data_IF_419360916812
#
_entry.id   IF_419360916812
#
_cell.length_a   1.000
_cell.length_b   1.000
_cell.length_c   1.000
_cell.angle_alpha   90.00
_cell.angle_beta   90.00
_cell.angle_gamma   90.00
#
_symmetry.space_group_name_H-M   'P 1'
#
loop_
_entity.id
_entity.type
_entity.pdbx_description
1 polymer ?
#
# COMPACT_ATOMS: atom_id res chain seq x y z
N UNK A 1 12.89 -6.78 18.76
CA UNK A 1 12.33 -7.39 17.61
C UNK A 1 12.46 -5.99 16.61
N UNK A 2 12.15 -6.03 15.12
CA UNK A 2 12.22 -5.13 14.54
C UNK A 2 10.94 -4.34 14.62
N UNK A 3 10.78 -3.18 14.76
CA UNK A 3 9.48 -2.23 15.52
C UNK A 3 8.68 -2.38 13.50
N UNK A 4 7.16 -3.08 13.81
CA UNK A 4 6.37 -2.89 12.62
C UNK A 4 6.17 -1.95 12.09
N UNK A 5 6.58 -1.36 10.84
CA UNK A 5 6.05 -0.25 10.31
C UNK A 5 4.59 0.03 9.58
N UNK A 6 3.47 0.88 10.29
CA UNK A 6 2.72 0.65 9.58
C UNK A 6 2.05 1.97 9.39
N UNK A 7 1.40 1.96 8.28
CA UNK A 7 0.59 3.12 7.60
C UNK A 7 -0.66 3.49 8.28
N UNK A 8 -1.08 4.32 8.61
CA UNK A 8 -2.59 4.71 9.18
C UNK A 8 -2.95 6.14 8.03
N UNK A 9 -4.09 5.27 7.41
CA UNK A 9 -4.90 6.33 6.42
C UNK A 9 -6.63 6.72 7.27
N UNK A 10 -6.90 8.27 7.28
CA UNK A 10 -7.90 8.92 7.92
C UNK A 10 -7.38 8.49 9.36
N UNK A 11 -6.72 8.91 9.65
CA UNK A 11 -6.39 9.27 11.46
C UNK A 11 -6.75 9.91 12.77
N UNK A 12 -7.56 11.33 11.80
CA UNK A 12 -8.10 11.80 12.63
C UNK A 12 -9.90 11.96 12.73
N UNK A 13 -9.99 10.96 12.12
CA UNK A 13 -11.53 10.57 11.87
C UNK A 13 -11.52 9.54 13.47
N UNK A 14 -13.34 9.90 13.48
CA UNK A 14 -13.83 8.87 15.05
C UNK A 14 -13.09 6.99 14.63
N UNK A 15 -12.65 6.56 14.01
CA UNK A 15 -12.15 5.34 14.21
C UNK A 15 -10.64 5.74 14.33
N UNK A 16 -10.27 6.41 12.88
CA UNK A 16 -8.55 6.74 13.30
C UNK A 16 -7.97 7.24 14.64
N UNK A 17 -8.84 7.81 15.57
CA UNK A 17 -8.02 8.62 16.49
C UNK A 17 -7.87 7.47 17.75
N UNK A 18 -8.58 6.78 17.80
CA UNK A 18 -8.34 6.07 19.06
C UNK A 18 -7.47 4.72 18.40
N UNK A 19 -7.49 4.60 17.17
CA UNK A 19 -6.53 3.54 16.60
C UNK A 19 -5.22 3.70 16.79
N UNK A 20 -4.88 5.33 16.37
CA UNK A 20 -3.70 6.09 15.86
C UNK A 20 -2.91 5.76 18.05
N UNK A 21 -4.02 6.37 18.69
CA UNK A 21 -3.43 6.00 19.78
C UNK A 21 -3.37 5.03 20.69
N UNK A 22 -3.67 3.87 20.26
CA UNK A 22 -3.60 2.52 20.61
C UNK A 22 -2.06 1.80 19.87
N UNK A 23 -2.19 2.19 18.71
CA UNK A 23 -0.86 2.31 17.72
C UNK A 23 0.35 2.40 18.63
N UNK A 24 0.34 3.85 18.76
CA UNK A 24 1.06 4.79 19.24
C UNK A 24 1.56 3.83 20.79
N UNK A 25 0.82 3.72 21.76
CA UNK A 25 1.08 3.61 23.08
C UNK A 25 1.50 1.85 23.31
N UNK A 26 1.47 1.15 22.29
CA UNK A 26 1.97 -0.46 22.26
C UNK A 26 3.58 0.18 21.15
N UNK A 27 4.07 1.31 21.30
CA UNK A 27 5.35 1.49 21.00
C UNK A 27 5.60 1.51 19.35
N UNK A 28 4.84 1.42 18.00
CA UNK A 28 4.88 0.88 17.46
C UNK A 28 4.99 2.11 16.09
N UNK A 29 5.76 1.82 14.99
CA UNK A 29 6.37 3.23 14.07
C UNK A 29 4.92 3.11 13.56
N UNK A 30 4.38 4.45 12.93
CA UNK A 30 3.43 4.70 12.48
C UNK A 30 3.21 6.27 11.48
N UNK A 31 3.58 6.01 10.52
CA UNK A 31 3.13 6.77 9.64
C UNK A 31 1.75 7.34 9.38
N UNK A 32 1.30 8.35 9.32
CA UNK A 32 0.22 9.03 8.96
C UNK A 32 -0.12 9.23 7.62
N UNK A 33 -1.11 9.07 6.96
CA UNK A 33 -1.12 9.51 5.71
C UNK A 33 -2.52 10.28 5.30
N UNK A 34 -1.84 11.56 5.20
CA UNK A 34 -2.77 12.71 4.88
C UNK A 34 -2.82 12.77 3.92
N UNK A 35 -4.16 13.44 3.35
CA UNK A 35 -4.83 13.74 2.35
C UNK A 35 -4.20 15.09 2.11
N UNK A 36 -4.14 15.70 1.52
CA UNK A 36 -3.68 17.06 1.22
C UNK A 36 -5.02 18.36 1.79
N UNK A 37 -4.47 19.56 2.07
CA UNK A 37 -6.06 19.93 3.32
C UNK A 37 -6.19 19.29 4.25
N UNK A 38 -5.72 18.03 4.43
CA UNK A 38 -6.51 17.18 5.86
C UNK A 38 -6.28 18.08 6.95
N UNK A 39 -6.29 17.39 8.42
CA UNK A 39 -6.23 17.40 9.63
C UNK A 39 -5.18 17.36 10.26
N UNK A 40 -4.55 16.47 9.56
CA UNK A 40 -2.97 15.96 10.60
C UNK A 40 -2.21 16.88 10.98
N UNK A 41 -2.38 18.19 10.91
CA UNK A 41 -1.69 19.54 11.59
C UNK A 41 -2.16 19.18 13.41
N UNK A 42 -3.49 18.47 13.32
CA UNK A 42 -3.74 18.85 14.56
C UNK A 42 -3.76 17.57 15.42
N UNK A 43 -3.06 16.61 14.90
CA UNK A 43 -2.42 15.43 15.83
C UNK A 43 -0.84 16.21 16.29
N UNK A 44 -1.04 15.23 17.67
CA UNK A 44 -0.11 15.62 18.45
C UNK A 44 1.42 15.55 18.22
N UNK A 45 2.41 15.57 18.27
CA UNK A 45 3.61 15.06 18.12
C UNK A 45 4.10 13.64 19.17
N UNK A 46 4.29 12.58 18.72
CA UNK A 46 4.83 11.37 19.27
C UNK A 46 6.43 10.90 18.31
N UNK A 47 7.54 10.33 19.44
CA UNK A 47 8.51 10.44 18.52
C UNK A 47 8.05 9.00 17.17
N UNK A 48 7.60 7.83 17.52
CA UNK A 48 7.46 6.93 16.94
C UNK A 48 5.83 7.69 15.57
N UNK A 49 5.68 9.03 15.47
CA UNK A 49 4.50 9.00 14.52
C UNK A 49 5.34 10.35 13.44
N UNK A 50 5.40 9.80 12.12
CA UNK A 50 5.21 10.62 11.08
C UNK A 50 3.85 10.66 10.38
N UNK A 51 4.27 11.91 9.73
CA UNK A 51 2.97 12.32 9.02
C UNK A 51 3.29 12.27 7.72
N UNK A 52 3.11 11.77 6.30
CA UNK A 52 2.95 12.22 5.00
C UNK A 52 1.90 12.73 4.74
N UNK A 53 2.34 13.72 3.46
CA UNK A 53 1.08 14.05 2.24
C UNK A 53 0.89 13.19 1.28
N UNK A 54 -0.32 12.76 1.12
CA UNK A 54 -0.39 11.82 -0.03
C UNK A 54 -1.76 12.36 -1.31
N UNK A 55 -1.34 12.01 -1.63
CA UNK A 55 -2.88 11.81 -2.74
C UNK A 55 -3.03 10.78 -3.07
N UNK A 56 -4.55 9.98 -2.51
CA UNK A 56 -4.98 8.76 -2.11
C UNK A 56 -5.80 7.95 -4.30
N UNK A 57 -5.48 8.73 -4.85
CA UNK A 57 -5.90 8.72 -6.06
C UNK A 57 -4.66 8.36 -7.01
N UNK A 58 -3.41 8.72 -6.42
CA UNK A 58 -1.89 8.63 -7.53
C UNK A 58 -1.03 7.79 -7.00
N UNK A 59 -0.89 6.51 -7.37
CA UNK A 59 0.40 5.66 -7.53
C UNK A 59 2.01 5.82 -6.85
N UNK A 60 2.26 7.12 -8.21
CA UNK A 60 3.51 7.92 -8.10
C UNK A 60 3.21 8.91 -6.59
N UNK A 61 2.29 9.35 -5.70
CA UNK A 61 2.08 9.86 -4.35
C UNK A 61 2.44 8.92 -3.55
N UNK A 62 1.14 7.79 -3.46
CA UNK A 62 1.25 6.64 -2.39
C UNK A 62 2.38 6.00 -2.52
N UNK A 63 3.41 5.54 -3.15
CA UNK A 63 4.45 4.77 -3.32
C UNK A 63 5.66 4.73 -2.29
N UNK A 64 5.72 6.28 -2.61
CA UNK A 64 7.49 6.94 -1.54
C UNK A 64 6.43 6.94 0.29
N UNK A 65 5.21 7.22 0.29
CA UNK A 65 4.91 7.05 1.67
C UNK A 65 4.88 5.56 2.78
N UNK A 66 4.37 4.58 1.41
CA UNK A 66 4.29 3.19 1.56
C UNK A 66 5.58 2.49 1.57
N UNK A 67 6.48 2.90 1.14
CA UNK A 67 8.05 2.54 1.00
C UNK A 67 8.39 2.11 2.63
N UNK A 68 8.34 0.57 2.55
CA UNK A 68 8.84 -0.06 3.75
C UNK A 68 7.84 -0.51 4.74
N UNK A 69 6.71 -0.07 4.70
CA UNK A 69 5.50 -0.04 5.36
C UNK A 69 5.08 -2.09 5.52
N UNK A 70 4.82 -2.02 6.27
CA UNK A 70 4.35 -3.54 6.60
C UNK A 70 2.78 -4.02 6.71
N UNK A 71 2.06 -2.93 7.10
CA UNK A 71 0.75 -3.10 7.01
C UNK A 71 0.60 -1.66 6.77
N UNK A 72 -0.85 -1.43 6.40
CA UNK A 72 -1.80 -0.32 6.18
C UNK A 72 -2.92 -0.57 6.54
N UNK A 73 -3.49 0.68 7.58
CA UNK A 73 -4.59 0.60 8.07
C UNK A 73 -5.37 1.79 7.47
N UNK A 74 -6.72 1.45 6.92
CA UNK A 74 -7.54 2.46 6.62
C UNK A 74 -8.70 2.96 7.13
N UNK A 75 -8.60 3.76 7.54
CA UNK A 75 -10.06 4.17 8.82
C UNK A 75 -10.72 5.39 7.83
N UNK A 76 -10.70 5.58 6.24
CA UNK A 76 -11.13 6.64 5.87
C UNK A 76 -12.61 6.42 5.87
N UNK A 77 -13.50 7.49 5.84
CA UNK A 77 -14.74 7.29 5.53
C UNK A 77 -15.30 7.54 4.11
N UNK A 78 -16.00 6.64 3.14
CA UNK A 78 -17.28 7.43 2.07
C UNK A 78 -15.79 7.32 0.73
N UNK A 79 -14.52 6.94 0.86
CA UNK A 79 -14.18 6.84 -0.99
C UNK A 79 -13.50 5.19 -0.65
N UNK A 80 -13.90 4.38 -1.17
CA UNK A 80 -13.53 2.84 -0.78
C UNK A 80 -12.58 2.89 -2.26
N UNK A 81 -13.26 3.58 -3.16
CA UNK A 81 -12.34 3.90 -3.99
C UNK A 81 -11.15 4.06 -4.17
N UNK A 82 -11.13 5.27 -3.67
CA UNK A 82 -9.89 6.12 -4.05
C UNK A 82 -8.80 5.49 -3.13
N UNK A 83 -9.26 5.44 -1.56
CA UNK A 83 -8.15 4.89 -0.63
C UNK A 83 -7.90 3.08 -0.78
N UNK A 84 -8.83 2.63 -1.38
CA UNK A 84 -8.38 1.26 -0.97
C UNK A 84 -7.70 0.64 -2.38
N UNK A 85 -8.47 1.01 -3.74
CA UNK A 85 -7.81 1.03 -4.50
C UNK A 85 -6.46 1.22 -4.55
N UNK A 86 -6.10 2.12 -4.48
CA UNK A 86 -4.70 2.76 -4.50
C UNK A 86 -3.46 2.14 -3.49
N UNK A 87 -4.19 1.91 -2.29
CA UNK A 87 -3.86 0.71 -1.67
C UNK A 87 -3.48 -0.71 -2.35
N UNK A 88 -4.28 -1.55 -3.09
CA UNK A 88 -4.27 -2.52 -3.70
C UNK A 88 -3.50 -2.57 -4.96
N UNK A 89 -3.60 -1.17 -5.47
CA UNK A 89 -2.53 -1.30 -6.68
C UNK A 89 -1.31 -0.83 -5.95
N UNK A 90 -0.70 -0.20 -5.09
CA UNK A 90 0.48 -0.37 -4.96
C UNK A 90 1.04 -1.86 -4.01
N UNK A 91 0.18 -2.22 -3.20
CA UNK A 91 0.56 -3.57 -2.62
C UNK A 91 0.78 -4.57 -4.13
N UNK A 92 -0.24 -4.89 -4.84
CA UNK A 92 -0.13 -5.54 -6.23
C UNK A 92 0.70 -5.50 -6.84
N UNK A 93 0.62 -3.81 -7.76
CA UNK A 93 1.37 -3.60 -8.96
C UNK A 93 2.45 -3.28 -8.16
N UNK A 94 3.22 -2.68 -7.24
CA UNK A 94 4.39 -1.82 -7.06
C UNK A 94 5.12 -3.44 -7.26
N UNK A 95 6.18 -3.40 -7.53
CA UNK A 95 7.69 -3.81 -7.79
C UNK A 95 7.90 -4.40 -6.22
N UNK A 96 7.72 -3.70 -5.61
CA UNK A 96 8.62 -3.56 -3.82
C UNK A 96 7.44 -4.25 -2.93
N UNK A 97 6.63 -4.76 -3.60
CA UNK A 97 5.23 -5.85 -3.10
C UNK A 97 5.36 -6.98 -3.52
N UNK A 98 5.52 -7.60 -4.96
CA UNK A 98 5.04 -8.55 -5.01
C UNK A 98 4.71 -9.09 -6.08
N UNK A 99 4.53 -8.23 -7.67
CA UNK A 99 3.99 -8.52 -8.68
C UNK A 99 5.58 -8.84 -9.45
N UNK A 100 6.65 -8.24 -8.73
CA UNK A 100 7.82 -8.87 -9.69
C UNK A 100 8.01 -10.53 -9.80
N UNK A 101 7.54 -10.33 -11.28
CA UNK A 101 7.41 -12.09 -11.70
C UNK A 101 9.05 -11.93 -12.83
N UNK A 102 9.90 -10.64 -12.68
CA UNK A 102 10.76 -10.95 -13.98
C UNK A 102 11.90 -12.13 -13.21
N UNK A 103 12.10 -12.40 -11.91
CA UNK A 103 12.71 -13.64 -10.76
C UNK A 103 12.45 -14.96 -10.54
N UNK A 104 11.21 -15.12 -10.35
CA UNK A 104 10.75 -15.93 -9.49
C UNK A 104 9.37 -16.39 -9.86
N UNK A 105 9.24 -17.18 -11.32
CA UNK A 105 7.58 -17.38 -11.76
C UNK A 105 7.66 -18.96 -10.97
N UNK A 106 6.49 -19.13 -11.24
CA UNK A 106 6.29 -20.63 -10.43
C UNK A 106 6.07 -21.56 -11.60
N UNK A 107 6.43 -20.93 -12.76
CA UNK A 107 6.74 -21.84 -13.74
C UNK A 107 7.51 -23.42 -13.62
N UNK A 108 8.36 -22.63 -13.53
CA UNK A 108 9.63 -24.15 -13.22
C UNK A 108 9.32 -25.20 -11.59
N UNK A 109 8.95 -24.66 -10.88
CA UNK A 109 7.98 -25.78 -9.66
C UNK A 109 6.40 -26.23 -9.86
N UNK A 110 6.05 -25.61 -11.42
CA UNK A 110 5.17 -26.31 -11.67
C UNK A 110 5.23 -26.73 -12.95
N UNK A 111 6.06 -27.03 -13.53
CA UNK A 111 6.78 -27.46 -14.68
C UNK A 111 5.86 -26.72 -16.25
N UNK A 112 5.37 -25.83 -16.24
CA UNK A 112 4.91 -24.99 -17.23
C UNK A 112 5.80 -24.21 -17.74
N UNK A 113 5.65 -24.72 -19.47
CA UNK A 113 6.71 -23.80 -20.05
C UNK A 113 5.86 -22.14 -20.15
N UNK A 114 7.20 -21.44 -20.40
CA UNK A 114 6.49 -20.02 -20.25
C UNK A 114 6.68 -19.94 -22.03
N UNK A 115 5.67 -19.15 -22.08
CA UNK A 115 5.23 -18.82 -23.83
C UNK A 115 6.11 -17.14 -23.64
N UNK A 116 6.51 -16.65 -24.76
CA UNK A 116 7.50 -15.81 -25.30
C UNK A 116 6.34 -14.83 -25.83
N UNK A 117 7.04 -13.81 -26.16
CA UNK A 117 5.63 -12.78 -26.63
C UNK A 117 5.03 -13.44 -28.24
N UNK A 118 5.94 -14.14 -28.96
CA UNK A 118 5.87 -14.53 -30.38
C UNK A 118 4.79 -15.58 -30.50
N UNK A 119 4.88 -16.66 -28.89
CA UNK A 119 4.78 -17.70 -29.21
C UNK A 119 2.60 -17.57 -28.45
N UNK A 120 2.81 -16.83 -27.88
CA UNK A 120 1.68 -16.81 -26.89
C UNK A 120 0.91 -15.41 -28.28
N UNK A 121 1.49 -15.04 -28.67
CA UNK A 121 0.74 -14.06 -30.40
C UNK A 121 -0.15 -15.17 -31.14
N UNK A 122 0.92 -15.97 -31.83
CA UNK A 122 0.78 -17.12 -32.52
C UNK A 122 -0.67 -18.24 -31.73
N UNK A 123 -0.49 -18.84 -30.74
CA UNK A 123 -1.31 -19.18 -29.88
C UNK A 123 -2.89 -18.76 -29.77
N UNK A 124 -3.05 -16.79 -29.45
CA UNK A 124 -4.00 -16.69 -29.75
C UNK A 124 -4.89 -16.30 -30.84
N UNK A 125 -3.88 -16.24 -31.77
CA UNK A 125 -3.94 -15.83 -33.32
C UNK A 125 -4.57 -17.26 -34.23
N UNK A 126 -4.61 -18.24 -33.06
CA UNK A 126 -5.41 -19.80 -33.67
C UNK A 126 -6.56 -19.70 -33.37
N UNK A 127 -6.89 -19.15 -32.44
CA UNK A 127 -8.82 -18.80 -32.07
C UNK A 127 -9.56 -18.19 -32.45
N UNK A 128 -8.23 -16.99 -33.49
CA UNK A 128 -9.38 -15.95 -34.14
C UNK A 128 -10.05 -16.20 -35.51
#
# INVERSE_FOLDING_TARGET
MPSTRIALAGATGNLGTPILKALLDADLSVTVLSRRGGNASKLTHHPNLDIKEVDFNSIESLRPALLGVEVVVSCVQADVDGAMLGFCFCGSLCRDYGCDFSGRLDNEMLGIKELGEDELRALVASFL
#
